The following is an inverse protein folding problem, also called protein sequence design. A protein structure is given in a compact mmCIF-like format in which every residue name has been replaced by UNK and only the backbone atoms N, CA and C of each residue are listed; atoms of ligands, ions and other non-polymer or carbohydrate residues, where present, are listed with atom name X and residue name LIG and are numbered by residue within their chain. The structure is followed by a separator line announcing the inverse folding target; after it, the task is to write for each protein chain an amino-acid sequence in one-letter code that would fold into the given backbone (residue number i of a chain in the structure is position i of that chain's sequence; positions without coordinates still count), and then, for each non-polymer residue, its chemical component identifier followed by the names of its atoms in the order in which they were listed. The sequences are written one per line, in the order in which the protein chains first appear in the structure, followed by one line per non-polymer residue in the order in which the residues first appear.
data_IF_795805608438
#
_entry.id   IF_795805608438
#
_cell.length_a   1.000
_cell.length_b   1.000
_cell.length_c   1.000
_cell.angle_alpha   90.00
_cell.angle_beta   90.00
_cell.angle_gamma   90.00
#
_symmetry.space_group_name_H-M   'P 1'
#
loop_
_entity.id
_entity.type
_entity.pdbx_description
1 polymer ?
#
# COMPACT_ATOMS: atom_id res chain seq x y z
N UNK A 1 -1.78 -3.73 2.80
CA UNK A 1 -1.49 -2.14 2.93
C UNK A 1 -0.67 -1.82 4.32
N UNK A 2 0.45 -1.15 4.64
CA UNK A 2 0.94 -0.76 5.66
C UNK A 2 0.77 0.73 6.11
N UNK A 3 -0.28 1.03 6.97
CA UNK A 3 -0.55 2.53 7.40
C UNK A 3 0.72 3.12 7.88
N UNK A 4 0.77 4.37 7.27
CA UNK A 4 1.78 5.80 7.41
C UNK A 4 3.46 4.71 7.19
N UNK A 5 3.67 3.57 6.41
CA UNK A 5 4.62 2.88 6.32
C UNK A 5 5.59 3.60 5.25
N UNK A 6 7.07 4.07 5.31
CA UNK A 6 8.00 4.53 5.03
C UNK A 6 8.53 4.19 5.35
N UNK A 7 10.10 4.21 4.02
CA UNK A 7 11.82 3.47 4.41
C UNK A 7 12.26 5.56 4.31
N UNK A 8 12.34 6.01 5.57
CA UNK A 8 13.17 7.10 5.29
C UNK A 8 14.43 6.83 5.65
N UNK A 9 15.36 5.42 5.29
CA UNK A 9 16.57 5.00 5.52
C UNK A 9 16.80 5.60 3.57
N UNK A 10 16.08 5.50 2.69
CA UNK A 10 15.95 5.86 1.92
C UNK A 10 15.81 7.34 0.76
N UNK A 11 15.95 7.89 2.22
CA UNK A 11 16.23 9.70 2.27
C UNK A 11 17.05 10.10 2.21
N UNK A 12 17.88 10.74 1.36
CA UNK A 12 19.28 11.41 1.62
C UNK A 12 19.61 12.08 3.03
N UNK A 13 20.07 11.80 4.17
CA UNK A 13 20.67 12.88 5.34
C UNK A 13 20.40 12.11 6.67
N UNK A 14 19.53 11.51 6.42
CA UNK A 14 19.33 10.11 7.36
C UNK A 14 20.10 9.22 8.00
N UNK A 15 20.48 9.60 8.90
CA UNK A 15 21.21 8.51 9.98
C UNK A 15 20.94 7.91 11.17
N UNK A 16 20.71 6.96 11.28
CA UNK A 16 20.47 5.63 12.33
C UNK A 16 21.59 5.21 13.49
N UNK A 17 21.45 5.46 14.86
CA UNK A 17 22.15 4.64 15.46
C UNK A 17 21.79 3.41 15.71
N UNK A 18 20.38 3.06 15.16
CA UNK A 18 20.29 1.30 15.31
C UNK A 18 19.27 1.70 14.01
N UNK A 19 19.34 0.63 12.89
CA UNK A 19 18.26 0.46 12.00
C UNK A 19 16.96 -0.12 12.26
N UNK A 20 15.90 0.80 12.18
CA UNK A 20 14.51 0.52 12.15
C UNK A 20 14.13 -0.62 11.14
N UNK A 21 14.46 -0.98 10.07
CA UNK A 21 13.93 -0.85 9.13
C UNK A 21 14.98 -2.50 8.49
N UNK A 22 15.79 -3.19 9.49
CA UNK A 22 16.54 -4.31 9.65
C UNK A 22 15.51 -5.53 8.88
N UNK A 23 13.98 -5.45 9.63
CA UNK A 23 13.62 -6.80 9.26
C UNK A 23 12.52 -6.63 7.67
N UNK A 24 12.65 -5.86 7.46
CA UNK A 24 11.77 -5.06 6.37
C UNK A 24 13.45 -5.05 5.48
N UNK A 25 14.51 -4.26 5.81
CA UNK A 25 15.40 -4.78 4.38
C UNK A 25 15.41 -6.32 4.37
N UNK A 26 15.90 -6.96 4.98
CA UNK A 26 15.36 -8.46 4.89
C UNK A 26 14.62 -9.27 3.97
N UNK A 27 13.09 -8.63 4.34
CA UNK A 27 11.89 -9.16 3.01
C UNK A 27 12.61 -8.55 1.82
N UNK A 28 13.47 -7.34 1.66
CA UNK A 28 13.21 -6.87 0.10
C UNK A 28 14.43 -7.64 0.01
N UNK A 29 15.08 -7.92 0.06
CA UNK A 29 16.70 -8.75 -0.10
C UNK A 29 15.80 -10.25 -0.85
N UNK A 30 14.85 -10.36 -0.36
CA UNK A 30 14.24 -12.08 -0.48
C UNK A 30 12.86 -11.97 -1.66
N UNK A 31 12.75 -10.28 -1.86
CA UNK A 31 11.39 -10.26 -2.55
C UNK A 31 11.81 -9.02 -3.98
N UNK A 32 10.72 -9.10 -5.12
CA UNK A 32 10.82 -8.17 -6.07
C UNK A 32 10.58 -6.51 -5.34
N UNK A 33 10.78 -5.77 -5.30
CA UNK A 33 10.53 -4.65 -4.31
C UNK A 33 10.79 -3.43 -5.25
N UNK A 34 10.34 -2.02 -4.90
CA UNK A 34 10.67 -1.20 -5.72
C UNK A 34 9.55 0.15 -4.97
N UNK A 35 9.42 1.21 -5.70
CA UNK A 35 8.41 2.40 -5.04
C UNK A 35 7.42 2.48 -5.66
N UNK A 36 6.13 2.79 -4.62
CA UNK A 36 5.23 3.96 -5.21
C UNK A 36 5.23 5.33 -4.85
N UNK A 37 4.96 5.64 -5.66
CA UNK A 37 4.60 7.45 -5.48
C UNK A 37 3.29 7.67 -5.39
N UNK A 38 3.00 7.80 -3.66
CA UNK A 38 1.58 7.68 -3.07
C UNK A 38 0.80 9.51 -3.70
N UNK A 39 -0.28 9.61 -4.07
CA UNK A 39 -1.07 10.99 -3.79
C UNK A 39 -1.40 11.83 -2.59
N UNK A 40 -0.56 11.30 -1.76
CA UNK A 40 -0.80 11.76 -0.53
C UNK A 40 0.30 11.64 0.66
N UNK A 41 0.15 12.55 1.63
CA UNK A 41 1.00 12.97 2.51
C UNK A 41 0.61 12.72 3.56
N UNK A 42 0.42 12.13 4.66
CA UNK A 42 0.01 12.23 6.23
C UNK A 42 -1.80 11.72 6.55
N UNK A 43 -1.89 11.22 5.37
CA UNK A 43 -3.31 10.80 5.34
C UNK A 43 -3.86 10.61 4.01
N UNK A 44 -5.40 10.67 3.38
CA UNK A 44 -5.56 10.03 2.63
C UNK A 44 -5.48 8.43 2.12
N UNK A 45 -5.15 7.44 2.86
CA UNK A 45 -5.05 6.08 3.17
C UNK A 45 -6.06 5.13 2.23
N UNK A 46 -7.24 5.88 1.76
CA UNK A 46 -8.05 5.33 0.64
C UNK A 46 -7.71 5.99 -0.92
N UNK A 47 -7.27 6.68 -1.07
CA UNK A 47 -6.00 6.95 -2.51
C UNK A 47 -5.33 5.25 -2.63
N UNK A 48 -4.72 5.15 -1.88
CA UNK A 48 -3.54 3.98 -2.20
C UNK A 48 -4.53 2.94 -2.63
N UNK A 49 -5.36 2.63 -1.37
CA UNK A 49 -6.12 1.58 -0.91
C UNK A 49 -7.04 1.43 -2.54
N UNK A 50 -7.64 2.28 -3.09
CA UNK A 50 -8.50 2.09 -4.16
C UNK A 50 -8.05 2.61 -5.46
N UNK A 51 -6.43 3.13 -5.62
CA UNK A 51 -5.75 3.03 -6.59
C UNK A 51 -5.68 1.79 -7.14
N UNK A 52 -4.99 1.11 -6.00
CA UNK A 52 -4.17 -0.58 -5.75
C UNK A 52 -5.78 -1.46 -5.94
N UNK A 53 -6.84 -1.61 -5.58
CA UNK A 53 -7.62 -2.30 -5.89
C UNK A 53 -8.55 -2.06 -7.24
N UNK A 54 -8.35 -0.59 -8.05
CA UNK A 54 -9.09 -0.52 -8.82
C UNK A 54 -8.32 -0.24 -10.51
N UNK A 55 -7.07 0.17 -9.81
CA UNK A 55 -6.22 0.55 -10.98
C UNK A 55 -6.56 1.96 -11.69
N UNK A 56 -7.04 2.19 -11.10
CA UNK A 56 -7.78 4.07 -11.52
C UNK A 56 -6.36 5.11 -11.00
N UNK A 57 -6.27 5.89 -11.68
CA UNK A 57 -4.98 6.92 -11.82
C UNK A 57 -5.60 7.73 -10.64
N UNK A 58 -7.21 8.25 -10.39
CA UNK A 58 -7.87 9.07 -9.77
C UNK A 58 -9.18 8.02 -9.27
N UNK A 59 -9.20 7.34 -8.42
CA UNK A 59 -10.50 6.84 -7.83
C UNK A 59 -10.94 7.73 -6.72
N UNK A 60 -12.55 7.43 -6.93
CA UNK A 60 -13.57 8.13 -6.00
C UNK A 60 -13.08 7.63 -4.66
N UNK A 61 -13.85 8.56 -4.17
CA UNK A 61 -13.96 9.02 -2.56
C UNK A 61 -14.59 7.81 -2.01
N UNK A 62 -15.88 7.66 -2.83
CA UNK A 62 -17.26 6.97 -2.51
C UNK A 62 -17.63 5.94 -3.69
N UNK A 63 -17.77 4.66 -3.60
CA UNK A 63 -18.40 4.14 -4.60
C UNK A 63 -19.92 3.60 -3.82
N UNK A 64 -20.91 4.35 -4.46
CA UNK A 64 -22.40 3.94 -4.37
C UNK A 64 -22.95 3.25 -4.96
N UNK A 65 -22.51 2.43 -5.73
CA UNK A 65 -22.99 1.36 -6.42
C UNK A 65 -21.74 0.08 -6.75
N UNK A 66 -22.18 -1.36 -7.33
CA UNK A 66 -21.60 -2.11 -7.61
C UNK A 66 -20.00 -1.23 -8.83
N UNK A 67 -18.97 -1.56 -8.94
CA UNK A 67 -18.00 -0.73 -9.34
C UNK A 67 -16.67 -1.82 -9.86
N UNK A 68 -16.22 -1.54 -10.82
CA UNK A 68 -14.89 -2.38 -11.56
C UNK A 68 -13.98 -2.51 -10.24
N UNK A 69 -13.25 -3.67 -10.14
CA UNK A 69 -12.42 -3.70 -9.23
C UNK A 69 -11.34 -5.40 -9.46
N UNK A 70 -10.26 -5.09 -8.67
CA UNK A 70 -9.65 -6.24 -9.12
C UNK A 70 -9.98 -7.59 -8.54
N UNK A 71 -10.57 -6.92 -6.84
CA UNK A 71 -11.86 -7.81 -6.35
C UNK A 71 -12.49 -8.60 -6.96
N UNK A 72 -13.57 -8.16 -7.68
CA UNK A 72 -14.41 -8.35 -8.95
C UNK A 72 -13.92 -9.42 -9.63
N UNK A 73 -13.12 -8.67 -10.41
CA UNK A 73 -12.11 -9.88 -11.10
C UNK A 73 -11.66 -11.17 -10.37
N UNK A 74 -10.94 -11.35 -9.24
CA UNK A 74 -10.94 -12.18 -8.18
C UNK A 74 -12.06 -13.30 -8.46
N UNK A 75 -13.18 -12.69 -7.60
CA UNK A 75 -14.06 -13.09 -7.70
C UNK A 75 -14.80 -13.90 -8.64
N UNK A 76 -14.63 -13.49 -10.01
CA UNK A 76 -15.35 -14.03 -11.33
C UNK A 76 -14.63 -14.95 -11.35
N UNK A 77 -13.25 -15.27 -11.27
CA UNK A 77 -12.32 -16.44 -11.30
C UNK A 77 -12.42 -17.36 -10.11
N UNK A 78 -13.35 -16.91 -9.39
CA UNK A 78 -13.81 -18.42 -8.37
C UNK A 78 -13.23 -17.94 -6.98
N UNK A 79 -12.44 -16.86 -6.82
CA UNK A 79 -11.56 -16.50 -5.67
C UNK A 79 -12.69 -15.90 -4.70
N UNK A 80 -12.72 -17.04 -3.02
CA UNK A 80 -13.39 -16.06 -1.74
C UNK A 80 -12.87 -14.50 -1.94
N UNK A 81 -12.69 -14.00 -1.80
CA UNK A 81 -12.61 -12.27 -1.69
C UNK A 81 -12.65 -11.64 -0.39
N UNK A 82 -11.99 -11.80 0.61
CA UNK A 82 -12.26 -11.42 2.32
C UNK A 82 -10.60 -9.98 1.86
N UNK A 83 -11.05 -9.13 3.09
CA UNK A 83 -10.21 -8.64 3.57
C UNK A 83 -10.34 -7.86 5.29
N UNK A 84 -9.12 -7.07 5.50
CA UNK A 84 -9.72 -6.33 7.19
C UNK A 84 -9.27 -4.95 7.31
N UNK A 85 -10.20 -4.32 8.02
CA UNK A 85 -9.08 -3.39 8.78
C UNK A 85 -9.53 -2.68 9.73
N UNK A 86 -8.70 -2.72 11.24
CA UNK A 86 -8.86 -2.61 12.66
C UNK A 86 -9.80 -0.86 12.68
N UNK A 87 -10.34 -0.16 11.71
CA UNK A 87 -10.93 0.97 12.02
C UNK A 87 -12.51 0.54 11.63
N UNK A 88 -12.98 1.77 11.88
CA UNK A 88 -14.25 2.04 11.94
C UNK A 88 -15.05 1.74 10.00
N UNK A 89 -16.21 0.82 9.96
CA UNK A 89 -16.84 0.40 8.67
C UNK A 89 -17.49 1.92 8.16
N UNK A 90 -17.77 2.72 8.80
CA UNK A 90 -18.48 4.13 8.59
C UNK A 90 -17.31 5.29 8.20
N UNK A 91 -16.09 5.28 8.68
CA UNK A 91 -14.62 6.58 8.23
C UNK A 91 -14.75 5.63 6.96
N UNK A 92 -14.35 6.77 5.81
CA UNK A 92 -14.54 6.63 4.54
C UNK A 92 -15.24 5.77 4.03
N UNK A 93 -16.55 5.32 4.35
CA UNK A 93 -18.28 4.72 4.04
C UNK A 93 -17.41 3.21 3.90
N UNK A 94 -16.46 2.68 4.33
CA UNK A 94 -15.75 1.88 4.11
C UNK A 94 -16.38 0.47 3.61
N UNK A 95 -17.75 0.01 4.55
CA UNK A 95 -18.58 -0.79 4.80
C UNK A 95 -19.10 -0.98 2.91
N UNK A 96 -19.93 0.28 2.45
CA UNK A 96 -20.32 0.24 1.41
C UNK A 96 -19.56 -0.16 -0.17
N UNK A 97 -18.46 0.69 0.44
CA UNK A 97 -17.36 0.92 -0.49
C UNK A 97 -16.87 -0.83 -1.04
N UNK A 98 -16.24 -1.35 0.10
CA UNK A 98 -15.99 -1.89 0.08
C UNK A 98 -17.03 -3.52 -0.35
N UNK A 99 -17.86 -3.39 0.27
CA UNK A 99 -19.39 -4.45 -0.85
C UNK A 99 -19.37 -4.10 -1.95
N UNK A 100 -19.22 -2.51 -2.74
CA UNK A 100 -19.56 -2.18 -3.92
C UNK A 100 -18.24 -2.45 -4.57
N UNK A 101 -16.48 -2.73 -4.44
CA UNK A 101 -15.54 -3.26 -4.52
C UNK A 101 -15.76 -5.11 -4.88
N UNK A 102 -16.98 -5.50 -4.29
CA UNK A 102 -17.01 -7.18 -4.52
C UNK A 102 -16.18 -7.72 -3.47
N UNK A 103 -15.54 -7.60 -2.10
CA UNK A 103 -15.69 -8.14 -1.02
C UNK A 103 -16.82 -8.90 -0.77
N UNK A 104 -16.78 -10.16 -0.48
CA UNK A 104 -17.61 -11.35 0.37
C UNK A 104 -17.50 -11.34 1.83
N UNK A 105 -16.48 -10.93 2.12
CA UNK A 105 -16.64 -10.43 3.41
C UNK A 105 -15.45 -9.48 4.12
N UNK A 106 -15.73 -8.46 4.85
CA UNK A 106 -14.66 -7.29 4.73
C UNK A 106 -14.75 -7.07 6.74
N UNK A 107 -13.79 -7.17 7.62
CA UNK A 107 -13.81 -7.21 8.93
C UNK A 107 -13.54 -5.82 9.21
N UNK A 108 -14.46 -5.19 10.57
CA UNK A 108 -13.43 -3.61 11.02
C UNK A 108 -14.08 -4.12 12.37
N UNK A 109 -13.98 -2.91 12.60
CA UNK A 109 -13.91 -2.90 14.53
C UNK A 109 -14.90 -3.17 14.89
N UNK A 110 -16.50 -2.89 14.44
CA UNK A 110 -17.73 -3.50 14.69
C UNK A 110 -17.85 -4.80 14.79
N UNK A 111 -17.33 -5.40 13.63
CA UNK A 111 -17.88 -6.58 13.72
C UNK A 111 -17.12 -7.64 13.83
N UNK A 112 -15.94 -7.52 14.03
CA UNK A 112 -14.70 -8.20 14.28
C UNK A 112 -13.57 -7.66 15.19
N UNK A 113 -12.84 -6.68 14.94
CA UNK A 113 -11.65 -6.34 16.02
C UNK A 113 -12.04 -6.32 17.40
N UNK A 114 -12.82 -5.60 17.92
CA UNK A 114 -13.53 -5.00 18.72
C UNK A 114 -13.16 -6.29 20.08
N UNK A 115 -13.39 -7.82 19.55
CA UNK A 115 -13.40 -8.44 20.28
C UNK A 115 -12.01 -9.38 20.35
N UNK A 116 -10.98 -8.37 19.75
CA UNK A 116 -9.46 -9.14 19.86
C UNK A 116 -8.94 -8.47 21.17
N UNK A 117 -7.65 -9.06 21.27
CA UNK A 117 -6.97 -8.18 22.25
C UNK A 117 -6.30 -6.78 22.10
N UNK A 118 -6.04 -5.95 22.78
CA UNK A 118 -5.73 -4.78 22.42
C UNK A 118 -3.94 -5.27 22.89
N UNK A 119 -3.15 -4.91 22.01
CA UNK A 119 -1.88 -5.20 21.98
C UNK A 119 -0.88 -4.09 23.05
N UNK A 120 0.04 -4.31 23.57
CA UNK A 120 0.41 -3.70 24.96
C UNK A 120 0.78 -2.36 24.76
N UNK A 121 0.81 -1.58 23.54
CA UNK A 121 0.47 -0.35 23.51
C UNK A 121 -0.81 0.03 23.19
N UNK A 122 -1.46 0.87 23.79
CA UNK A 122 -3.25 1.42 23.37
C UNK A 122 -3.47 2.73 22.09
N UNK A 123 -3.22 1.17 20.90
CA UNK A 123 -3.37 2.04 19.88
C UNK A 123 -4.58 2.42 19.63
N UNK A 124 -4.64 3.77 20.59
CA UNK A 124 -6.24 3.90 20.36
C UNK A 124 -7.47 2.66 20.48
N UNK A 125 -7.17 2.16 21.47
CA UNK A 125 -7.88 1.12 21.60
C UNK A 125 -8.43 -0.19 20.12
N UNK A 126 -6.73 -0.80 19.84
CA UNK A 126 -7.04 -0.89 18.67
C UNK A 126 -5.98 -2.49 18.24
N UNK A 127 -6.26 -3.36 18.04
CA UNK A 127 -5.35 -4.51 17.66
C UNK A 127 -4.06 -3.69 17.36
N UNK A 128 -2.64 -4.45 17.45
CA UNK A 128 -1.60 -4.29 17.19
C UNK A 128 -1.49 -4.93 15.99
N UNK A 129 -0.15 -4.60 15.28
CA UNK A 129 0.00 -5.78 13.85
C UNK A 129 0.10 -6.71 14.46
N UNK A 130 0.57 -7.31 15.27
CA UNK A 130 0.96 -8.74 15.67
C UNK A 130 -0.41 -9.86 15.71
N UNK A 131 -1.55 -8.45 16.59
CA UNK A 131 -2.52 -9.18 16.78
C UNK A 131 -3.71 -9.67 15.76
N UNK A 132 -3.56 -8.37 14.72
CA UNK A 132 -4.09 -8.06 13.29
C UNK A 132 -3.28 -9.25 12.80
N UNK A 133 -1.44 -9.26 12.46
CA UNK A 133 -1.40 -10.47 11.36
C UNK A 133 -1.69 -11.56 11.72
N UNK A 134 -2.10 -11.77 12.79
CA UNK A 134 -2.03 -13.81 13.28
C UNK A 134 -3.55 -14.14 13.18
N UNK A 135 -4.17 -12.85 13.66
CA UNK A 135 -5.92 -12.68 12.78
C UNK A 135 -6.16 -13.60 11.27
N UNK A 136 -5.18 -12.32 10.24
CA UNK A 136 -5.28 -12.56 8.81
C UNK A 136 -4.83 -13.82 8.70
N UNK A 137 -3.58 -14.13 9.57
CA UNK A 137 -3.12 -15.97 9.07
C UNK A 137 -4.43 -16.88 9.20
N UNK A 138 -4.93 -16.53 10.62
CA UNK A 138 -5.61 -17.80 11.03
C UNK A 138 -7.15 -17.27 9.99
N UNK A 139 -7.49 -16.37 9.42
CA UNK A 139 -8.37 -16.30 8.32
C UNK A 139 -8.10 -17.45 7.28
N UNK A 140 -7.10 -17.21 6.70
CA UNK A 140 -6.28 -17.74 5.65
C UNK A 140 -5.95 -19.46 5.99
N UNK A 141 -5.72 -19.84 7.32
CA UNK A 141 -5.81 -21.11 7.51
C UNK A 141 -7.09 -21.86 7.61
N UNK A 142 -8.07 -21.02 8.12
CA UNK A 142 -9.46 -21.38 8.05
C UNK A 142 -10.42 -21.45 6.54
N UNK A 143 -9.56 -20.95 5.74
CA UNK A 143 -10.66 -20.97 3.81
C UNK A 143 -10.78 -22.16 3.65
N UNK A 144 -11.60 -21.97 2.96
CA UNK A 144 -11.49 -23.55 1.80
C UNK A 144 -10.51 -23.97 1.05
N UNK A 145 -9.74 -24.96 1.63
CA UNK A 145 -8.85 -25.02 0.69
C UNK A 145 -8.82 -25.43 -0.78
N UNK A 146 -10.00 -26.05 -1.52
CA UNK A 146 -10.73 -25.96 -2.55
C UNK A 146 -10.82 -24.96 -3.44
N UNK A 147 -11.02 -23.51 -2.61
CA UNK A 147 -10.58 -22.60 -3.10
C UNK A 147 -9.92 -21.95 -3.56
N UNK A 148 -9.54 -20.47 -4.15
CA UNK A 148 -8.29 -19.94 -4.47
C UNK A 148 -9.12 -18.54 -3.72
N UNK A 149 -7.62 -17.92 -3.10
CA UNK A 149 -8.25 -16.63 -2.32
C UNK A 149 -7.49 -15.69 -2.40
N UNK A 150 -8.06 -14.68 -2.32
CA UNK A 150 -8.01 -12.90 -2.52
C UNK A 150 -8.42 -12.70 -1.05
N UNK A 151 -7.17 -11.93 -0.32
CA UNK A 151 -7.31 -10.77 0.57
C UNK A 151 -6.72 -9.57 0.67
N UNK A 152 -7.03 -8.25 0.66
CA UNK A 152 -7.10 -7.22 1.30
C UNK A 152 -6.82 -6.47 2.40
N UNK A 153 -5.65 -6.58 3.42
CA UNK A 153 -6.22 -5.87 4.45
C UNK A 153 -5.19 -4.53 4.75
N UNK A 154 -5.84 -3.59 5.61
CA UNK A 154 -4.80 -2.57 5.75
C UNK A 154 -4.85 -2.21 7.46
N UNK A 155 -3.10 -2.38 7.66
CA UNK A 155 -3.10 -2.37 8.84
C UNK A 155 -3.48 -1.04 9.88
N UNK A 156 -3.45 -0.24 10.97
CA UNK A 156 -3.69 0.71 11.90
C UNK A 156 -2.35 0.90 12.67
N UNK A 157 -1.76 0.19 13.36
CA UNK A 157 -0.29 0.23 14.05
C UNK A 157 0.24 1.83 14.07
N UNK A 158 0.43 1.66 12.59
CA UNK A 158 1.13 2.92 12.06
C UNK A 158 0.75 4.53 11.64
N UNK A 159 -0.59 4.42 12.26
CA UNK A 159 -1.26 5.33 12.23
C UNK A 159 -1.12 6.88 13.05
N UNK A 160 -0.72 8.16 12.63
CA UNK A 160 -0.58 9.42 13.78
C UNK A 160 -1.58 9.39 14.47
N UNK A 161 -1.83 10.16 15.77
CA UNK A 161 -0.52 11.03 16.25
C UNK A 161 0.73 9.89 16.81
N UNK A 162 1.63 10.97 16.40
CA UNK A 162 3.09 10.45 17.10
C UNK A 162 3.40 11.41 18.11
N UNK A 163 3.47 11.22 19.39
CA UNK A 163 3.93 12.29 20.85
C UNK A 163 5.23 12.71 20.56
N UNK A 164 5.19 14.25 19.91
CA UNK A 164 6.04 15.10 20.28
C UNK A 164 7.01 15.66 21.63
N UNK A 165 6.43 15.38 22.51
CA UNK A 165 6.20 15.60 24.22
C UNK A 165 7.06 14.37 24.86
N UNK A 166 6.70 13.42 24.69
CA UNK A 166 7.26 11.82 25.36
C UNK A 166 8.14 11.04 24.35
N UNK A 167 9.02 10.60 24.73
CA UNK A 167 9.34 9.61 24.42
C UNK A 167 8.78 7.92 24.27
N UNK A 168 7.89 7.46 23.54
CA UNK A 168 7.47 6.08 24.21
C UNK A 168 7.56 5.11 23.69
N UNK A 169 9.02 4.96 22.84
CA UNK A 169 9.10 4.27 22.04
C UNK A 169 10.97 3.73 22.24
N UNK A 170 11.56 3.05 21.83
CA UNK A 170 13.10 3.22 21.46
C UNK A 170 13.67 4.04 20.56
N UNK A 171 14.78 4.26 20.91
CA UNK A 171 15.96 5.52 20.22
C UNK A 171 16.63 4.66 18.75
N UNK A 172 16.14 5.32 17.63
CA UNK A 172 16.43 4.90 16.35
C UNK A 172 17.54 6.16 16.08
N UNK A 173 17.33 7.36 16.31
CA UNK A 173 17.96 8.78 15.72
C UNK A 173 18.28 9.31 17.09
N UNK A 174 19.71 9.53 17.11
CA UNK A 174 20.25 10.50 18.47
C UNK A 174 19.89 11.60 18.19
N UNK A 175 19.50 12.41 19.49
CA UNK A 175 18.88 13.63 19.59
C UNK A 175 19.95 14.94 18.85
N UNK A 176 21.49 14.65 18.54
CA UNK A 176 22.20 15.48 18.20
C UNK A 176 21.19 16.24 16.52
N UNK A 177 21.04 17.33 16.73
CA UNK A 177 20.57 18.33 15.53
C UNK A 177 19.42 18.17 15.91
N UNK A 178 18.66 17.91 16.12
CA UNK A 178 17.05 17.71 16.92
C UNK A 178 16.53 18.45 17.69
N UNK A 179 15.34 19.22 17.28
CA UNK A 179 14.96 19.75 18.74
C UNK A 179 14.24 18.73 19.58
N UNK A 180 13.50 18.65 20.53
CA UNK A 180 12.88 18.05 21.46
C UNK A 180 11.58 17.26 21.26
N UNK A 181 11.09 17.96 20.23
CA UNK A 181 9.83 17.40 20.02
C UNK A 181 9.87 16.65 18.65
N UNK A 182 11.00 16.94 17.50
CA UNK A 182 11.41 16.09 16.73
C UNK A 182 11.56 14.64 16.89
N UNK A 183 13.50 14.74 17.80
CA UNK A 183 13.58 13.70 19.07
C UNK A 183 12.45 12.49 19.15
N UNK A 184 11.22 12.98 19.33
CA UNK A 184 10.39 12.23 20.03
C UNK A 184 9.58 11.43 19.45
N UNK A 185 8.94 12.78 17.95
CA UNK A 185 7.68 12.19 17.03
C UNK A 185 8.88 11.17 16.60
N UNK A 186 10.05 11.58 15.59
CA UNK A 186 10.82 10.72 14.88
C UNK A 186 11.22 9.33 15.63
N UNK A 187 11.31 9.31 17.06
CA UNK A 187 11.87 7.91 17.64
C UNK A 187 10.94 6.90 17.82
N UNK A 188 9.49 8.01 17.98
CA UNK A 188 8.46 7.23 18.22
C UNK A 188 7.58 6.47 16.90
N UNK A 189 7.81 7.34 15.74
CA UNK A 189 7.43 6.69 14.44
C UNK A 189 8.01 5.30 13.90
N UNK A 190 9.22 5.95 14.10
CA UNK A 190 10.58 4.68 13.98
C UNK A 190 10.27 3.45 14.42
N UNK A 191 9.88 3.73 15.92
CA UNK A 191 9.98 2.32 17.11
C UNK A 191 8.21 1.52 16.58
N UNK A 192 7.14 2.52 15.81
CA UNK A 192 6.36 1.82 15.33
C UNK A 192 6.43 1.12 14.02
N UNK A 193 7.52 1.95 13.08
CA UNK A 193 7.85 1.41 11.82
C UNK A 193 8.65 -0.38 12.24
N UNK A 194 9.98 0.23 13.19
CA UNK A 194 10.33 -1.38 13.40
C UNK A 194 9.35 -2.44 14.10
N UNK A 195 8.42 -2.20 14.64
CA UNK A 195 7.53 -3.24 14.98
C UNK A 195 6.78 -3.79 14.11
N UNK A 196 6.11 -3.09 13.35
CA UNK A 196 5.66 -3.20 12.23
C UNK A 196 6.77 -4.14 10.72
N UNK A 197 7.78 -4.11 11.29
CA UNK A 197 8.77 -4.70 10.40
C UNK A 197 8.81 -5.86 10.44
N UNK A 198 9.23 -6.20 12.06
CA UNK A 198 9.18 -7.54 12.88
C UNK A 198 7.63 -8.15 12.63
N UNK A 199 6.99 -7.68 12.73
CA UNK A 199 5.63 -8.45 12.67
C UNK A 199 5.18 -8.84 10.90
N UNK A 200 5.33 -7.93 10.35
CA UNK A 200 5.24 -8.48 8.43
C UNK A 200 6.25 -9.42 8.46
N UNK A 201 7.43 -9.40 8.72
CA UNK A 201 8.73 -10.57 8.54
C UNK A 201 8.46 -11.95 9.67
N UNK A 202 7.03 -11.94 10.43
CA UNK A 202 6.86 -13.16 11.38
C UNK A 202 5.88 -13.78 10.41
N UNK A 203 5.21 -12.64 10.12
CA UNK A 203 3.79 -12.86 9.21
C UNK A 203 4.09 -13.65 8.07
N UNK A 204 5.32 -13.09 7.03
CA UNK A 204 5.51 -13.44 5.85
C UNK A 204 6.50 -15.24 6.19
N UNK A 205 7.29 -15.33 7.74
CA UNK A 205 8.09 -16.84 7.70
C UNK A 205 6.64 -17.36 7.84
N UNK A 206 5.61 -17.14 8.10
CA UNK A 206 4.49 -18.10 8.82
C UNK A 206 3.97 -18.99 7.77
N UNK A 207 3.96 -18.43 6.46
CA UNK A 207 3.62 -19.23 4.68
C UNK A 207 4.81 -19.43 4.32
N UNK A 208 6.09 -19.60 4.80
CA UNK A 208 7.72 -20.21 4.20
C UNK A 208 6.99 -21.68 3.75
N UNK A 209 6.99 -22.53 4.79
CA UNK A 209 6.30 -23.74 4.42
C UNK A 209 5.06 -24.61 3.92
N UNK A 210 4.15 -23.01 3.42
CA UNK A 210 2.83 -23.80 2.90
C UNK A 210 2.94 -24.69 1.84
N UNK A 211 2.27 -25.74 1.82
CA UNK A 211 2.31 -26.46 0.59
C UNK A 211 1.49 -25.40 -0.81
N UNK A 212 0.63 -25.07 -0.29
CA UNK A 212 -0.30 -24.02 -1.78
C UNK A 212 0.55 -23.27 -1.83
N UNK A 213 0.43 -22.53 -3.47
CA UNK A 213 0.94 -21.21 -3.72
C UNK A 213 0.69 -19.98 -3.29
N UNK A 214 1.52 -19.37 -2.60
CA UNK A 214 1.32 -17.74 -1.57
C UNK A 214 2.16 -16.91 -2.43
N UNK A 215 1.21 -15.53 -3.22
CA UNK A 215 1.91 -14.49 -3.72
C UNK A 215 1.54 -13.24 -2.40
N UNK A 216 2.81 -12.77 -1.84
CA UNK A 216 1.89 -11.61 -0.82
C UNK A 216 2.22 -10.59 -1.17
N UNK A 217 1.91 -8.96 -1.18
CA UNK A 217 1.96 -7.91 -1.99
C UNK A 217 1.89 -6.85 -0.54
N UNK A 218 2.91 -6.26 0.05
CA UNK A 218 2.87 -5.08 0.61
C UNK A 218 3.26 -4.08 0.05
N UNK A 219 2.91 -3.12 0.79
CA UNK A 219 3.09 -1.44 0.63
C UNK A 219 2.77 -0.25 1.38
N UNK A 220 3.08 0.64 1.44
CA UNK A 220 3.08 1.73 2.19
C UNK A 220 2.02 2.71 1.33
N UNK A 221 0.86 3.03 2.39
CA UNK A 221 -0.07 4.33 1.73
C UNK A 221 0.25 5.54 1.51
N UNK A 222 1.41 6.10 3.04
CA UNK A 222 1.95 7.17 2.37
C UNK A 222 2.56 7.64 3.18
N UNK A 223 3.55 8.57 3.66
CA UNK A 223 4.51 9.04 4.53
C UNK A 223 3.75 9.76 5.37
N UNK A 224 4.41 9.52 6.92
CA UNK A 224 3.62 10.37 8.37
C UNK A 224 3.84 11.32 7.87
N UNK A 225 2.94 12.24 8.65
CA UNK A 225 3.37 13.75 9.40
C UNK A 225 4.34 13.98 10.06
N UNK A 226 5.33 14.20 9.78
CA UNK A 226 6.09 14.51 11.47
C UNK A 226 6.42 16.09 11.51
N UNK A 227 6.01 16.57 12.67
CA UNK A 227 5.61 18.05 13.09
C UNK A 227 4.77 18.92 12.14
N UNK A 228 4.54 20.26 12.28
CA UNK A 228 3.30 20.77 11.63
C UNK A 228 3.61 20.85 10.79
N UNK A 229 3.20 20.94 9.16
CA UNK A 229 3.90 21.08 8.11
C UNK A 229 4.85 20.17 7.41
N UNK A 230 5.02 19.12 8.72
CA UNK A 230 6.69 18.47 8.16
C UNK A 230 7.58 19.21 8.22
N UNK A 231 7.49 20.01 9.38
CA UNK A 231 8.79 20.59 9.49
C UNK A 231 10.28 19.87 9.79
N UNK A 232 9.94 19.13 10.89
CA UNK A 232 10.90 17.65 11.37
C UNK A 232 11.14 17.03 10.38
N UNK A 233 10.87 17.04 8.92
CA UNK A 233 12.02 16.73 7.76
C UNK A 233 13.21 17.32 7.78
N UNK A 234 12.64 18.53 7.43
CA UNK A 234 14.01 19.55 7.57
C UNK A 234 14.98 19.70 8.55
N UNK A 235 14.78 19.13 9.89
CA UNK A 235 15.28 18.75 10.83
C UNK A 235 16.48 17.34 10.50
N UNK A 236 16.00 16.60 9.90
CA UNK A 236 16.47 15.05 9.63
C UNK A 236 17.42 15.74 8.28
N UNK A 237 17.33 16.94 7.73
CA UNK A 237 18.08 17.52 6.69
C UNK A 237 17.43 16.83 5.36
N UNK A 238 16.04 16.51 5.39
CA UNK A 238 15.64 15.80 3.85
C UNK A 238 14.39 17.16 3.32
N UNK A 239 14.98 17.53 2.34
CA UNK A 239 14.07 18.58 1.61
C UNK A 239 12.78 17.85 0.93
N UNK A 240 12.06 18.11 1.52
CA UNK A 240 10.32 17.78 1.75
C UNK A 240 9.73 18.65 0.46
N UNK A 241 10.35 19.87 0.23
CA UNK A 241 9.91 20.94 -0.68
C UNK A 241 8.88 20.42 -2.26
N UNK A 242 7.11 20.67 -2.15
CA UNK A 242 6.93 20.14 -3.23
C UNK A 242 7.20 20.74 -4.68
N UNK A 243 7.82 21.94 -4.71
CA UNK A 243 8.47 22.81 -6.03
C UNK A 243 9.22 21.62 -7.00
N UNK A 244 9.83 20.71 -5.91
CA UNK A 244 11.51 20.43 -6.34
C UNK A 244 10.95 18.52 -6.61
N UNK A 245 11.67 18.65 -7.96
CA UNK A 245 11.76 16.66 -8.17
C UNK A 245 11.81 16.00 -6.92
N UNK A 246 12.90 16.55 -6.22
CA UNK A 246 13.73 15.43 -4.90
C UNK A 246 12.27 15.96 -3.85
N UNK A 247 12.12 16.89 -4.00
CA UNK A 247 10.86 17.07 -2.32
C UNK A 247 10.04 16.28 -3.01
N UNK A 248 8.74 16.50 -3.92
CA UNK A 248 8.17 15.26 -4.71
C UNK A 248 8.46 14.19 -4.06
N UNK A 249 8.81 13.49 -4.60
CA UNK A 249 10.21 12.35 -4.71
C UNK A 249 10.52 12.03 -3.08
N UNK A 250 10.66 12.79 -2.17
CA UNK A 250 11.08 12.82 -0.86
C UNK A 250 9.61 12.04 0.28
N UNK A 251 8.89 12.89 -0.39
CA UNK A 251 6.98 13.34 0.20
C UNK A 251 6.42 12.68 -0.13
N UNK A 252 6.42 11.84 -1.25
CA UNK A 252 5.14 10.82 -1.93
C UNK A 252 5.65 9.18 -1.93
N UNK A 253 7.05 9.15 -2.01
CA UNK A 253 7.27 7.86 -2.08
C UNK A 253 7.23 7.15 -0.88
N UNK A 254 6.96 5.56 -0.80
CA UNK A 254 6.67 4.68 -0.42
C UNK A 254 7.51 3.43 -0.77
N UNK A 255 7.20 2.30 -0.12
CA UNK A 255 8.24 1.38 -0.23
C UNK A 255 7.14 0.29 -0.91
N UNK A 256 6.82 -1.06 -2.21
CA UNK A 256 6.47 -1.98 -2.15
C UNK A 256 7.45 -3.45 -2.14
N UNK A 257 6.52 -4.23 -1.97
CA UNK A 257 7.33 -5.48 -2.48
C UNK A 257 6.60 -6.60 -2.78
N UNK A 258 6.96 -7.73 -3.77
CA UNK A 258 5.65 -8.61 -4.07
C UNK A 258 6.83 -10.08 -3.36
N UNK A 259 6.75 -10.82 -2.46
CA UNK A 259 7.50 -12.15 -2.07
C UNK A 259 6.26 -13.16 -2.70
N UNK A 260 6.96 -14.61 -3.32
CA UNK A 260 6.27 -15.52 -3.03
C UNK A 260 6.69 -16.45 -2.03
N UNK A 261 6.25 -17.58 -1.76
CA UNK A 261 6.70 -19.10 -1.62
C UNK A 261 6.94 -19.93 -2.53
N UNK A 262 8.07 -20.71 -1.86
CA UNK A 262 8.59 -21.63 -2.74
C UNK A 262 7.39 -22.53 -3.55
N UNK A 263 6.01 -22.73 -2.95
CA UNK A 263 5.11 -23.68 -3.60
C UNK A 263 4.37 -22.41 -4.84
N UNK A 264 4.51 -21.29 -4.75
CA UNK A 264 4.09 -20.47 -5.26
C UNK A 264 5.43 -20.06 -6.43
N UNK A 265 6.57 -20.15 -6.56
CA UNK A 265 7.71 -19.87 -7.33
C UNK A 265 8.04 -21.47 -8.37
N UNK A 266 7.46 -22.37 -8.10
CA UNK A 266 7.86 -23.62 -8.48
C UNK A 266 6.54 -23.67 -9.73
N UNK A 267 5.41 -22.79 -9.10
CA UNK A 267 4.13 -22.99 -10.23
C UNK A 267 3.93 -21.84 -11.15
N UNK A 268 4.68 -20.80 -10.43
CA UNK A 268 5.04 -19.17 -11.43
C UNK A 268 6.10 -18.43 -12.30
N UNK A 269 6.89 -19.41 -11.55
CA UNK A 269 8.01 -18.87 -11.82
C UNK A 269 8.51 -18.06 -10.80
N UNK A 270 10.32 -18.50 -11.37
CA UNK A 270 10.66 -17.21 -10.18
C UNK A 270 11.06 -16.08 -10.82
N UNK A 271 9.95 -15.34 -10.32
CA UNK A 271 10.34 -13.61 -10.81
C UNK A 271 10.09 -12.39 -9.58
N UNK A 272 9.97 -13.54 -8.62
CA UNK A 272 9.72 -12.48 -7.05
C UNK A 272 10.75 -12.28 -6.83
N UNK A 273 12.18 -12.00 -7.20
CA UNK A 273 13.37 -11.04 -6.43
C UNK A 273 13.52 -10.21 -7.60
N UNK A 274 14.48 -9.22 -7.36
CA UNK A 274 14.90 -8.22 -7.74
C UNK A 274 14.44 -6.49 -7.36
N UNK A 275 15.03 -5.79 -8.44
CA UNK A 275 14.28 -4.34 -8.04
C UNK A 275 13.44 -3.71 -9.19
N UNK A 276 12.27 -3.56 -8.78
CA UNK A 276 11.00 -2.97 -9.56
C UNK A 276 11.69 -1.29 -9.78
N UNK A 277 10.35 -0.87 -10.70
CA UNK A 277 10.69 0.61 -10.88
C UNK A 277 9.49 1.68 -10.02
N UNK A 278 9.94 2.58 -10.13
CA UNK A 278 8.95 3.89 -9.34
C UNK A 278 7.58 3.96 -9.86
N UNK A 279 6.47 3.55 -9.53
CA UNK A 279 5.01 3.24 -10.21
C UNK A 279 4.15 4.09 -9.21
N UNK A 280 2.71 4.78 -9.84
CA UNK A 280 1.51 4.76 -9.00
C UNK A 280 1.05 3.79 -8.27
N UNK A 281 0.33 3.43 -7.20
CA UNK A 281 -0.38 2.84 -6.78
C UNK A 281 -1.38 1.84 -7.30
N UNK A 282 -1.89 2.51 -8.97
CA UNK A 282 -2.73 1.87 -9.30
C UNK A 282 -2.36 1.20 -10.57
N UNK A 283 -0.68 1.12 -10.59
CA UNK A 283 0.02 0.23 -11.34
C UNK A 283 0.68 -1.20 -10.84
N UNK A 284 0.36 -1.19 -9.51
CA UNK A 284 1.22 -2.34 -8.90
C UNK A 284 0.20 -4.03 -9.08
N UNK A 285 -0.76 -3.53 -9.21
CA UNK A 285 -1.63 -4.89 -9.60
C UNK A 285 -1.26 -5.50 -10.84
N UNK A 286 -1.10 -4.27 -11.74
CA UNK A 286 -0.40 -4.37 -13.14
C UNK A 286 1.25 -5.77 -13.10
N UNK A 287 1.80 -4.79 -12.01
CA UNK A 287 2.96 -5.50 -11.32
C UNK A 287 3.11 -6.82 -11.14
N UNK A 288 2.51 -7.34 -10.07
CA UNK A 288 1.96 -8.46 -9.59
C UNK A 288 1.71 -9.48 -10.53
N UNK A 289 0.60 -8.92 -11.59
CA UNK A 289 0.35 -9.67 -12.35
C UNK A 289 1.31 -10.31 -13.04
N UNK A 290 2.11 -9.59 -14.09
CA UNK A 290 3.62 -9.57 -14.59
C UNK A 290 4.57 -10.44 -13.39
N UNK A 291 4.55 -10.14 -12.16
CA UNK A 291 5.84 -11.72 -11.46
C UNK A 291 4.50 -12.79 -11.80
N UNK A 292 3.61 -13.02 -11.52
CA UNK A 292 2.62 -14.35 -11.99
C UNK A 292 2.93 -14.58 -13.01
N UNK A 293 2.72 -13.58 -14.12
CA UNK A 293 2.95 -14.14 -15.34
C UNK A 293 1.44 -14.35 -16.34
N UNK A 294 0.26 -13.76 -15.60
CA UNK A 294 -1.21 -13.74 -15.90
C UNK A 294 -1.03 -12.54 -17.05
N UNK A 295 -1.82 -13.12 -17.68
CA UNK A 295 -2.45 -11.99 -18.85
C UNK A 295 -3.19 -10.88 -18.31
N UNK A 296 -4.07 -10.93 -17.42
CA UNK A 296 -5.60 -9.98 -16.64
C UNK A 296 -6.07 -9.73 -18.09
N UNK A 297 -7.20 -8.86 -16.96
CA UNK A 297 -8.23 -8.15 -17.85
C UNK A 297 -7.70 -7.36 -19.22
N UNK A 298 -8.47 -6.95 -20.59
CA UNK A 298 -8.25 -5.75 -21.08
C UNK A 298 -7.62 -4.51 -20.43
N UNK A 299 -8.17 -4.28 -19.62
CA UNK A 299 -8.07 -2.79 -18.78
C UNK A 299 -6.51 -2.87 -18.04
N UNK A 300 -6.42 -3.91 -17.88
CA UNK A 300 -4.59 -3.87 -17.71
C UNK A 300 -3.73 -4.30 -18.56
N UNK A 301 -4.32 -4.53 -19.68
CA UNK A 301 -3.01 -4.01 -20.90
C UNK A 301 -2.64 -2.81 -21.57
N UNK A 302 -4.01 -1.68 -21.01
CA UNK A 302 -3.57 -0.68 -21.40
C UNK A 302 -2.72 0.07 -19.96
N UNK A 303 -3.12 -0.70 -18.36
CA UNK A 303 -2.33 0.52 -17.51
C UNK A 303 -0.44 0.07 -18.08
N UNK A 304 -0.21 -1.54 -18.61
CA UNK A 304 1.25 -1.92 -18.46
C UNK A 304 1.76 -1.13 -19.79
N UNK A 305 0.66 -0.50 -21.12
CA UNK A 305 1.70 0.22 -21.99
C UNK A 305 1.43 1.70 -21.92
N UNK A 306 0.49 2.22 -20.61
CA UNK A 306 0.76 3.61 -20.32
C UNK A 306 2.24 3.76 -19.20
N UNK A 307 2.23 2.35 -18.37
CA UNK A 307 3.39 2.52 -17.34
C UNK A 307 4.63 2.70 -17.93
N UNK A 308 4.96 1.70 -19.45
CA UNK A 308 6.19 1.99 -19.88
C UNK A 308 6.68 2.61 -20.06
N UNK A 309 5.71 4.24 -20.17
CA UNK A 309 6.31 5.46 -20.22
C UNK A 309 6.07 6.57 -19.20
N UNK A 310 4.63 6.27 -18.69
CA UNK A 310 4.03 7.81 -17.90
C UNK A 310 4.25 6.35 -16.34
N UNK A 311 5.48 5.57 -16.09
CA UNK A 311 5.00 4.69 -14.64
C UNK A 311 4.40 5.85 -13.65
N UNK A 312 4.26 6.84 -13.15
CA UNK A 312 3.69 8.01 -12.57
C UNK A 312 3.13 8.87 -12.59
N UNK A 313 1.82 8.78 -12.38
CA UNK A 313 0.75 9.19 -12.67
C UNK A 313 0.01 9.99 -11.29
N UNK A 314 0.24 11.38 -10.95
CA UNK A 314 0.16 12.25 -9.63
C UNK A 314 -0.57 12.67 -9.56
N UNK A 315 -2.04 13.02 -8.59
CA UNK A 315 -2.96 13.57 -8.19
C UNK A 315 -2.73 15.84 -8.35
N UNK A 316 -1.74 15.59 -8.06
CA UNK A 316 -1.11 17.57 -8.26
C UNK A 316 -0.87 17.39 -9.86
N UNK A 317 -1.10 16.58 -10.83
CA UNK A 317 -0.62 16.67 -12.29
C UNK A 317 0.66 16.79 -12.52
N UNK A 318 1.23 15.73 -11.66
CA UNK A 318 2.90 15.28 -11.51
C UNK A 318 2.89 14.25 -12.31
N UNK A 319 3.90 13.90 -13.41
CA UNK A 319 4.27 12.84 -14.01
C UNK A 319 5.52 12.43 -13.95
N UNK A 320 5.78 11.14 -14.03
CA UNK A 320 7.25 10.90 -14.53
C UNK A 320 7.24 9.87 -16.04
N UNK A 321 7.42 10.57 -16.89
CA UNK A 321 7.93 10.01 -17.97
C UNK A 321 9.53 9.98 -18.37
N UNK A 322 9.29 8.78 -18.98
CA UNK A 322 11.37 8.33 -19.25
C UNK A 322 11.86 8.28 -18.40
N UNK A 323 11.31 8.19 -16.76
CA UNK A 323 12.21 8.62 -15.87
C UNK A 323 12.47 10.20 -15.35
N UNK A 324 11.53 11.62 -15.74
CA UNK A 324 12.02 12.60 -15.90
C UNK A 324 10.63 13.21 -15.39
N UNK A 325 10.21 13.85 -13.90
CA UNK A 325 9.43 14.27 -13.30
C UNK A 325 8.94 15.57 -14.59
N UNK A 326 7.53 15.77 -14.62
CA UNK A 326 6.97 16.60 -15.76
C UNK A 326 5.74 17.11 -14.88
N UNK A 327 5.45 18.26 -14.65
CA UNK A 327 4.30 19.19 -14.59
C UNK A 327 3.27 19.15 -15.38
N UNK A 328 3.77 19.02 -16.80
CA UNK A 328 2.82 18.74 -17.90
C UNK A 328 3.32 17.80 -18.80
N UNK A 329 2.48 16.78 -19.42
CA UNK A 329 2.88 15.51 -20.16
C UNK A 329 2.85 16.44 -22.10
N UNK A 330 4.08 16.01 -22.37
CA UNK A 330 4.36 16.34 -24.12
C UNK A 330 3.84 15.92 -24.69
N UNK A 331 3.19 16.38 -26.01
CA UNK A 331 2.31 15.92 -27.00
C UNK A 331 2.84 14.50 -27.24
N UNK A 332 3.80 13.86 -26.75
CA UNK A 332 3.66 12.46 -27.43
C UNK A 332 3.67 11.40 -26.40
N UNK A 333 3.19 12.04 -25.19
CA UNK A 333 3.27 11.07 -23.78
C UNK A 333 1.35 11.59 -23.85
N UNK A 334 1.28 12.25 -24.41
CA UNK A 334 -0.54 12.77 -23.92
C UNK A 334 -1.19 11.98 -24.53
N UNK A 335 -1.49 11.53 -25.32
CA UNK A 335 -2.59 10.20 -26.07
C UNK A 335 -2.38 8.70 -24.98
N UNK A 336 -1.26 8.29 -24.87
CA UNK A 336 -1.05 7.90 -23.93
C UNK A 336 -2.28 7.53 -22.26
N UNK A 337 -2.07 9.04 -22.15
CA UNK A 337 -2.41 9.26 -20.91
C UNK A 337 -3.88 9.73 -21.00
N UNK A 338 -4.42 10.45 -21.87
CA UNK A 338 -5.64 10.95 -22.57
C UNK A 338 -6.85 9.28 -22.45
N UNK A 339 -5.97 8.33 -23.09
CA UNK A 339 -6.41 6.69 -23.44
C UNK A 339 -6.65 5.95 -22.16
N UNK A 340 -5.91 6.37 -21.31
CA UNK A 340 -5.92 5.73 -20.11
C UNK A 340 -7.11 5.94 -19.61
N UNK A 341 -7.08 7.57 -19.31
CA UNK A 341 -8.17 8.28 -18.67
C UNK A 341 -9.74 7.85 -19.43
N UNK A 342 -9.75 8.35 -20.94
CA UNK A 342 -10.79 7.33 -21.63
C UNK A 342 -11.22 5.87 -20.88
N UNK A 343 -10.62 5.22 -20.97
CA UNK A 343 -10.75 3.74 -20.85
C UNK A 343 -11.20 3.47 -19.17
N UNK A 344 -10.63 4.23 -17.85
CA UNK A 344 -10.88 4.25 -16.60
C UNK A 344 -12.40 5.16 -16.72
N UNK A 345 -12.68 5.86 -17.31
CA UNK A 345 -14.10 6.40 -17.40
C UNK A 345 -15.10 5.05 -17.82
N UNK A 346 -15.13 4.91 -18.73
CA UNK A 346 -15.36 3.73 -19.51
C UNK A 346 -15.65 2.71 -18.66
N UNK A 347 -14.49 2.34 -18.03
CA UNK A 347 -15.05 0.50 -17.14
C UNK A 347 -15.35 1.18 -15.59
N UNK A 348 -15.23 2.41 -15.23
CA UNK A 348 -15.68 2.90 -14.50
C UNK A 348 -17.94 2.74 -14.43
N UNK A 349 -17.82 4.11 -15.87
CA UNK A 349 -19.59 3.97 -15.83
C UNK A 349 -20.31 3.29 -16.59
N UNK A 350 -19.48 2.41 -17.48
CA UNK A 350 -20.15 2.28 -18.88
C UNK A 350 -19.96 0.38 -18.70
N UNK A 351 -19.21 -0.20 -18.29
CA UNK A 351 -19.44 -1.43 -18.17
C UNK A 351 -20.71 -2.17 -17.11
N UNK A 352 -20.41 -1.60 -16.42
CA UNK A 352 -21.65 -1.81 -14.99
C UNK A 352 -22.64 -1.67 -15.33
N UNK A 353 -23.26 -1.08 -16.51
CA UNK A 353 -24.70 -0.48 -17.07
C UNK A 353 -25.00 -1.99 -18.12
N UNK A 354 -24.11 -2.33 -18.48
CA UNK A 354 -24.35 -3.40 -19.22
C UNK A 354 -24.47 -5.03 -18.83
N UNK A 355 -23.86 -5.06 -17.91
CA UNK A 355 -24.18 -6.43 -16.56
C UNK A 355 -25.50 -6.63 -15.67
N UNK A 356 -25.98 -5.02 -15.71
CA UNK A 356 -27.52 -5.01 -15.04
C UNK A 356 -28.62 -4.80 -16.23
N UNK A 357 -28.44 -5.01 -17.30
CA UNK A 357 -29.48 -4.64 -18.36
C UNK A 357 -29.69 -6.38 -19.46
N UNK A 358 -28.50 -7.16 -18.55
CA UNK A 358 -28.43 -8.15 -19.44
C UNK A 358 -28.99 -9.22 -18.20
N UNK A 359 -29.84 -9.45 -17.27
CA UNK A 359 -30.29 -9.91 -16.42
C UNK A 359 -32.32 -9.68 -16.71
#
# INVERSE_FOLDING_TARGET
MLESFSDLSALGGVTFERDPYADFHALQAESYCGTLISDTNGGGTINAERSFLTGFAYPHSRYRRDTWSYVRYFAAQGYSTQGGHPGYEWFYDRRSVNENLGFSRYDFMENHYEALPVGGSDYHGRPDDAAFFADRRADYLARDPSQSYFSFSVTYQGHSPYSDTALEGGVYCAHDGLSDGAYCMINNYLSSVADTGRQLRAYVDSFREDEAPVVLVFFGDHKPTLGTGNCYYAELGVNVNENSDEGCRNLYSVPYLIWANDAARRVLGDRFTGQGETISPGFLMAELFDRCGWDGPAWMQLQRDTRRRIPVIHRQELFVVDGKWESELQPDARPLYDELRIAEYYVREKLQRREQGSS
#
